data_IF_526807429396
#
_entry.id   IF_526807429396
#
_cell.length_a   1.000
_cell.length_b   1.000
_cell.length_c   1.000
_cell.angle_alpha   90.00
_cell.angle_beta   90.00
_cell.angle_gamma   90.00
#
_symmetry.space_group_name_H-M   'P 1'
#
loop_
_entity.id
_entity.type
_entity.pdbx_description
1 polymer ?
#
# COMPACT_ATOMS: atom_id res chain seq x y z
N UNK A 1 -25.48 -53.37 -73.49
CA UNK A 1 -26.76 -52.08 -74.06
C UNK A 1 -25.48 -50.80 -74.89
N UNK A 2 -25.97 -50.07 -75.35
CA UNK A 2 -25.41 -49.15 -76.43
C UNK A 2 -25.97 -47.49 -75.60
N UNK A 3 -25.58 -46.21 -75.34
CA UNK A 3 -24.01 -45.31 -76.07
C UNK A 3 -23.94 -44.18 -75.19
N UNK A 4 -23.07 -43.94 -74.91
CA UNK A 4 -22.75 -42.39 -74.22
C UNK A 4 -23.21 -41.13 -74.91
N UNK A 5 -23.40 -40.06 -74.28
CA UNK A 5 -23.20 -38.31 -74.75
C UNK A 5 -23.16 -38.01 -73.04
N UNK A 6 -22.51 -36.72 -73.05
CA UNK A 6 -21.69 -35.76 -73.61
C UNK A 6 -21.00 -34.66 -73.52
N UNK A 7 -20.54 -34.19 -74.19
CA UNK A 7 -19.58 -32.76 -73.13
C UNK A 7 -19.96 -31.10 -73.62
N UNK A 8 -19.81 -30.38 -72.82
CA UNK A 8 -19.73 -28.96 -73.49
C UNK A 8 -19.20 -28.35 -72.10
N UNK A 9 -18.32 -27.12 -72.33
CA UNK A 9 -18.15 -26.49 -71.08
C UNK A 9 -18.74 -24.73 -71.07
N UNK A 10 -18.56 -24.39 -69.83
CA UNK A 10 -18.84 -22.61 -69.76
C UNK A 10 -17.44 -22.10 -69.52
N UNK A 11 -17.29 -20.99 -70.09
CA UNK A 11 -16.45 -19.49 -70.01
C UNK A 11 -16.71 -18.60 -68.81
N UNK A 12 -15.44 -18.67 -68.17
CA UNK A 12 -15.43 -17.68 -67.03
C UNK A 12 -14.70 -16.43 -67.92
N UNK A 13 -16.05 -15.01 -67.23
CA UNK A 13 -15.57 -13.89 -67.35
C UNK A 13 -15.24 -13.14 -66.57
N UNK A 14 -14.57 -12.43 -66.11
CA UNK A 14 -13.47 -12.34 -64.76
C UNK A 14 -14.24 -10.69 -64.72
N UNK A 15 -14.68 -9.81 -63.82
CA UNK A 15 -15.18 -8.69 -64.03
C UNK A 15 -14.57 -8.27 -62.10
N UNK A 16 -13.46 -7.03 -62.67
CA UNK A 16 -12.71 -6.52 -61.63
C UNK A 16 -13.54 -5.38 -61.08
N UNK A 17 -14.00 -5.35 -59.69
CA UNK A 17 -14.85 -4.40 -59.19
C UNK A 17 -13.73 -3.53 -58.26
N UNK A 18 -13.19 -2.28 -58.42
CA UNK A 18 -12.30 -1.72 -57.59
C UNK A 18 -12.56 -1.00 -56.63
N UNK A 19 -12.54 -1.55 -55.61
CA UNK A 19 -13.07 -1.25 -54.16
C UNK A 19 -12.05 -0.53 -53.20
N UNK A 20 -12.10 0.71 -53.13
CA UNK A 20 -11.61 2.07 -52.73
C UNK A 20 -11.82 2.06 -51.44
N UNK A 21 -10.89 1.36 -50.18
CA UNK A 21 -10.74 1.43 -48.97
C UNK A 21 -10.55 3.07 -48.85
N UNK A 22 -11.80 3.37 -48.13
CA UNK A 22 -11.61 4.82 -47.20
C UNK A 22 -11.30 4.06 -45.85
N UNK A 23 -9.80 4.24 -45.34
CA UNK A 23 -9.25 4.24 -44.76
C UNK A 23 -8.98 5.68 -43.19
N UNK A 24 -10.44 5.18 -42.80
CA UNK A 24 -10.68 6.18 -41.23
C UNK A 24 -9.13 5.71 -40.10
N UNK A 25 -8.36 6.65 -40.37
CA UNK A 25 -7.53 7.08 -39.35
C UNK A 25 -8.20 7.51 -38.20
N UNK A 26 -8.02 6.29 -37.15
CA UNK A 26 -8.67 6.05 -35.61
C UNK A 26 -7.37 7.14 -34.94
N UNK A 27 -8.07 8.23 -35.10
CA UNK A 27 -7.46 8.96 -34.21
C UNK A 27 -7.59 8.25 -32.60
N UNK A 28 -6.62 7.55 -31.76
CA UNK A 28 -6.37 7.31 -30.92
C UNK A 28 -6.48 8.92 -30.00
N UNK A 29 -7.54 8.19 -29.45
CA UNK A 29 -7.61 9.17 -27.98
C UNK A 29 -6.52 9.09 -26.78
N UNK A 30 -6.11 9.94 -26.63
CA UNK A 30 -4.91 9.71 -25.03
C UNK A 30 -6.51 8.87 -24.19
N UNK A 31 -5.67 7.63 -23.39
CA UNK A 31 -6.15 7.84 -22.20
C UNK A 31 -6.65 8.46 -21.64
N UNK A 32 -7.45 8.62 -20.26
CA UNK A 32 -8.23 9.45 -19.81
C UNK A 32 -7.71 9.99 -18.55
N UNK A 33 -6.73 10.77 -17.82
CA UNK A 33 -6.33 10.98 -16.78
C UNK A 33 -6.75 10.43 -15.66
N UNK A 34 -6.48 9.43 -15.15
CA UNK A 34 -7.30 8.91 -13.94
C UNK A 34 -7.57 10.03 -12.99
N UNK A 35 -6.11 11.00 -12.17
CA UNK A 35 -5.93 11.74 -11.29
C UNK A 35 -7.12 12.41 -11.53
N UNK A 36 -7.67 12.95 -12.93
CA UNK A 36 -8.68 14.29 -12.90
C UNK A 36 -10.02 13.61 -13.14
N UNK A 37 -10.36 12.31 -13.49
CA UNK A 37 -12.00 11.38 -13.73
C UNK A 37 -12.40 11.17 -12.43
N UNK A 38 -13.26 11.89 -11.83
CA UNK A 38 -14.18 11.40 -10.78
C UNK A 38 -14.32 9.58 -10.23
N UNK A 39 -14.81 9.60 -9.77
CA UNK A 39 -15.15 7.91 -9.80
C UNK A 39 -16.56 7.68 -9.78
N UNK A 40 -17.02 6.83 -10.63
CA UNK A 40 -17.68 6.12 -11.06
C UNK A 40 -18.77 5.97 -9.65
N UNK A 41 -20.22 6.21 -9.78
CA UNK A 41 -21.36 5.87 -8.49
C UNK A 41 -21.51 4.55 -9.01
N UNK A 42 -21.73 3.41 -7.98
CA UNK A 42 -22.01 1.98 -8.97
C UNK A 42 -22.82 1.84 -7.28
N UNK A 43 -23.74 0.59 -7.90
CA UNK A 43 -24.47 -0.23 -7.12
C UNK A 43 -23.53 -1.72 -6.54
N UNK A 44 -22.70 -1.84 -7.18
CA UNK A 44 -21.39 -2.82 -6.90
C UNK A 44 -19.97 -2.17 -6.66
N UNK A 45 -19.98 -0.94 -6.10
CA UNK A 45 -19.08 -0.75 -5.66
C UNK A 45 -18.17 -1.72 -4.20
N UNK A 46 -19.51 -1.95 -3.25
CA UNK A 46 -19.57 -3.51 -2.35
C UNK A 46 -19.41 -4.01 -2.74
N UNK A 47 -18.39 -4.64 -3.92
CA UNK A 47 -18.20 -6.07 -4.67
C UNK A 47 -17.26 -6.03 -5.82
N UNK A 48 -16.93 -4.59 -5.56
CA UNK A 48 -15.30 -4.47 -6.53
C UNK A 48 -14.12 -4.96 -5.70
N UNK A 49 -12.72 -4.85 -6.06
CA UNK A 49 -11.56 -5.06 -5.71
C UNK A 49 -11.68 -3.87 -4.37
N UNK A 50 -11.72 -4.30 -3.21
CA UNK A 50 -11.05 -3.43 -1.99
C UNK A 50 -9.90 -3.73 -1.68
N UNK A 51 -9.14 -2.58 -1.29
CA UNK A 51 -7.47 -2.69 -0.59
C UNK A 51 -7.62 -2.85 0.87
N UNK A 52 -7.53 -1.40 1.79
CA UNK A 52 -8.17 -1.26 3.29
C UNK A 52 -9.67 -0.85 3.44
N UNK A 53 -9.27 -0.97 4.84
CA UNK A 53 -10.56 -0.15 5.53
C UNK A 53 -10.27 -0.46 7.05
N UNK A 54 -10.48 0.81 7.49
CA UNK A 54 -10.63 1.25 9.19
C UNK A 54 -12.44 1.66 9.50
N UNK A 55 -12.07 1.21 10.92
CA UNK A 55 -13.03 1.41 11.76
C UNK A 55 -13.46 2.86 11.70
N UNK A 56 -14.91 3.36 11.51
CA UNK A 56 -15.50 4.69 11.69
C UNK A 56 -16.61 4.76 12.40
N UNK A 57 -16.78 4.57 13.41
CA UNK A 57 -17.44 4.87 14.85
C UNK A 57 -18.38 3.23 13.99
N UNK A 58 -19.84 3.74 14.14
CA UNK A 58 -20.24 2.42 13.90
C UNK A 58 -20.60 1.34 12.35
N UNK A 59 -19.68 2.41 11.66
CA UNK A 59 -19.07 1.77 10.20
C UNK A 59 -18.04 1.22 10.34
N UNK A 60 -17.47 1.22 8.96
CA UNK A 60 -16.32 0.75 8.52
C UNK A 60 -16.28 1.60 7.14
N UNK A 61 -15.25 2.12 6.90
CA UNK A 61 -14.76 2.98 5.88
C UNK A 61 -13.39 2.12 4.77
N UNK A 62 -14.27 1.94 4.01
CA UNK A 62 -12.86 0.71 2.65
C UNK A 62 -12.74 1.55 1.57
N UNK A 63 -11.53 1.20 1.22
CA UNK A 63 -11.00 2.04 -0.22
C UNK A 63 -10.60 0.87 -0.71
N UNK A 64 -10.41 1.51 -2.55
CA UNK A 64 -10.57 0.14 -3.13
C UNK A 64 -9.83 0.54 -4.75
N UNK A 65 -9.77 -0.07 -5.76
CA UNK A 65 -10.28 0.20 -7.53
C UNK A 65 -10.80 1.43 -7.75
N UNK A 66 -10.12 2.23 -9.21
CA UNK A 66 -11.59 3.11 -9.54
C UNK A 66 -11.63 3.88 -8.66
N UNK A 67 -11.11 4.85 -7.96
CA UNK A 67 -11.75 5.27 -6.32
C UNK A 67 -13.21 5.16 -5.57
N UNK A 68 -13.20 3.75 -5.51
CA UNK A 68 -13.80 3.80 -4.72
C UNK A 68 -13.55 3.86 -2.81
N UNK A 69 -14.58 4.70 -2.71
CA UNK A 69 -14.68 5.01 -0.87
C UNK A 69 -15.84 4.83 -0.80
N UNK A 70 -16.29 3.89 0.81
CA UNK A 70 -17.07 3.46 0.66
C UNK A 70 -17.42 3.27 2.38
N UNK A 71 -18.09 3.93 2.80
CA UNK A 71 -19.02 3.63 4.02
C UNK A 71 -20.29 2.87 4.44
N UNK A 72 -19.36 1.71 5.14
CA UNK A 72 -20.46 0.35 4.97
C UNK A 72 -20.84 0.21 6.63
N UNK A 73 -21.93 -0.05 7.23
CA UNK A 73 -22.32 -0.97 8.12
C UNK A 73 -22.84 -2.19 8.09
N UNK A 74 -23.72 -2.58 6.95
CA UNK A 74 -23.88 -3.73 6.47
C UNK A 74 -24.49 -3.78 5.07
N UNK A 75 -24.53 -4.90 4.83
CA UNK A 75 -25.23 -5.19 3.21
C UNK A 75 -26.19 -4.22 2.75
N UNK A 76 -27.16 -3.68 3.59
CA UNK A 76 -28.02 -3.00 2.99
C UNK A 76 -28.10 -1.77 3.42
N UNK A 77 -26.89 -1.39 4.08
CA UNK A 77 -27.12 -0.01 4.68
C UNK A 77 -25.41 0.03 4.55
N UNK A 78 -24.98 0.85 3.48
CA UNK A 78 -23.78 1.47 3.03
C UNK A 78 -24.05 2.83 1.45
N UNK A 79 -22.73 3.97 1.72
CA UNK A 79 -22.99 4.98 0.89
C UNK A 79 -21.35 4.64 0.13
N UNK A 80 -21.32 4.84 -0.94
CA UNK A 80 -20.06 5.09 -2.13
C UNK A 80 -20.32 7.01 -2.03
N UNK A 81 -18.53 7.35 -1.45
CA UNK A 81 -18.19 8.89 -1.41
C UNK A 81 -17.83 9.01 -2.49
N UNK A 82 -17.88 10.50 -2.80
CA UNK A 82 -17.57 11.07 -3.83
C UNK A 82 -16.23 11.28 -3.86
N UNK A 83 -15.71 10.62 -4.58
CA UNK A 83 -14.11 10.81 -4.97
C UNK A 83 -13.46 11.68 -6.09
N UNK A 84 -12.55 12.48 -6.25
CA UNK A 84 -12.03 13.23 -7.17
C UNK A 84 -11.27 12.77 -8.66
N UNK A 85 -10.98 11.40 -8.20
CA UNK A 85 -9.52 10.02 -9.02
C UNK A 85 -10.34 8.77 -9.12
N UNK A 86 -9.64 8.23 -10.32
CA UNK A 86 -10.05 7.19 -10.25
C UNK A 86 -8.68 5.91 -10.35
N UNK A 87 -7.98 6.35 -9.86
CA UNK A 87 -6.94 5.57 -8.89
C UNK A 87 -7.56 4.63 -8.42
N UNK A 88 -6.46 3.71 -8.63
CA UNK A 88 -6.85 3.08 -7.06
C UNK A 88 -6.47 3.21 -6.23
N UNK A 89 -7.20 3.59 -4.76
CA UNK A 89 -6.81 3.82 -3.48
C UNK A 89 -6.37 2.97 -2.56
N UNK A 90 -5.04 2.78 -2.09
CA UNK A 90 -4.29 1.61 -1.03
C UNK A 90 -4.81 1.45 0.06
N UNK A 91 -4.66 3.21 0.90
CA UNK A 91 -5.16 2.95 2.04
C UNK A 91 -5.75 4.34 2.82
N UNK A 92 -6.27 4.05 3.84
CA UNK A 92 -7.29 5.03 4.86
C UNK A 92 -6.94 5.01 6.25
N UNK A 93 -6.52 6.17 6.40
CA UNK A 93 -6.79 6.64 8.49
C UNK A 93 -7.65 7.79 8.60
N UNK A 94 -7.99 8.12 9.58
CA UNK A 94 -8.94 9.11 10.34
C UNK A 94 -8.40 9.34 11.39
N UNK A 95 -8.51 10.72 11.26
CA UNK A 95 -7.57 11.84 12.76
C UNK A 95 -7.88 11.94 13.50
N UNK A 96 -7.90 12.85 14.77
CA UNK A 96 -8.43 13.00 16.10
C UNK A 96 -10.03 13.58 15.78
N UNK A 97 -9.79 14.86 14.41
CA UNK A 97 -11.21 16.01 14.88
C UNK A 97 -12.39 15.10 13.26
N UNK A 98 -11.66 13.24 12.98
CA UNK A 98 -13.20 13.19 12.48
C UNK A 98 -12.82 13.36 10.60
N UNK A 99 -11.87 14.05 9.98
CA UNK A 99 -11.14 14.29 9.07
C UNK A 99 -10.51 13.30 8.93
N UNK A 100 -10.26 12.67 7.53
CA UNK A 100 -9.56 11.55 6.72
C UNK A 100 -9.15 11.70 5.52
N UNK A 101 -7.57 10.93 5.62
CA UNK A 101 -6.79 11.30 4.74
C UNK A 101 -7.04 9.47 3.90
N UNK A 102 -6.75 9.57 2.38
CA UNK A 102 -6.72 8.41 1.75
C UNK A 102 -5.30 8.33 0.78
N UNK A 103 -4.65 7.52 0.45
CA UNK A 103 -3.40 7.08 -0.16
C UNK A 103 -3.66 6.32 -2.11
N UNK A 104 -2.77 6.74 -2.82
CA UNK A 104 -2.63 5.51 -3.70
C UNK A 104 -2.27 5.19 -5.23
N UNK A 105 -2.32 5.12 -5.62
CA UNK A 105 -1.67 4.83 -7.03
C UNK A 105 -1.26 6.45 -7.75
N UNK A 106 -0.41 6.04 -8.28
CA UNK A 106 -0.20 7.75 -9.22
C UNK A 106 0.23 8.91 -8.05
N UNK A 107 0.61 8.30 -7.01
CA UNK A 107 1.23 9.05 -5.65
C UNK A 107 -0.11 9.88 -5.11
N UNK A 108 -1.40 9.35 -5.52
CA UNK A 108 -2.49 10.73 -5.17
C UNK A 108 -2.66 10.49 -3.17
N UNK A 109 -2.50 11.68 -3.01
CA UNK A 109 -3.49 12.06 -1.27
C UNK A 109 -4.53 12.76 -1.76
N UNK A 110 -5.57 12.03 -0.80
CA UNK A 110 -6.85 12.68 -0.57
C UNK A 110 -7.25 13.15 0.34
N UNK A 111 -8.04 13.83 1.21
CA UNK A 111 -8.31 14.72 2.33
C UNK A 111 -10.26 14.67 1.94
N UNK A 112 -10.56 14.66 3.27
CA UNK A 112 -11.84 14.79 3.62
C UNK A 112 -12.50 15.31 4.88
N UNK A 113 -12.81 16.36 5.30
CA UNK A 113 -13.14 16.69 6.71
C UNK A 113 -13.90 16.22 7.11
N UNK A 114 -14.52 16.49 8.25
CA UNK A 114 -15.27 15.51 9.18
C UNK A 114 -16.47 15.83 9.01
N UNK A 115 -17.63 15.05 9.18
CA UNK A 115 -18.74 14.94 7.98
C UNK A 115 -18.96 14.71 6.54
N UNK A 116 -17.64 15.23 5.69
CA UNK A 116 -17.68 15.13 4.88
C UNK A 116 -17.95 13.71 3.98
N UNK A 117 -18.66 13.66 2.79
CA UNK A 117 -18.82 12.76 2.01
C UNK A 117 -18.13 13.10 0.42
N UNK A 118 -17.47 13.70 0.50
CA UNK A 118 -17.01 14.29 -0.57
C UNK A 118 -15.63 15.14 -0.47
N UNK A 119 -14.47 14.27 -1.46
CA UNK A 119 -13.02 14.29 -0.89
C UNK A 119 -12.30 15.15 -1.75
N UNK A 120 -11.27 15.99 -1.58
CA UNK A 120 -10.54 16.75 -2.16
C UNK A 120 -9.25 16.35 -2.65
N UNK A 121 -8.75 16.16 -3.28
CA UNK A 121 -7.38 16.11 -3.49
C UNK A 121 -6.17 17.01 -3.31
N UNK A 122 -5.33 16.62 -2.64
CA UNK A 122 -4.39 17.73 -1.64
C UNK A 122 -3.44 17.53 -2.55
N UNK A 123 -2.65 16.61 -2.86
CA UNK A 123 -0.96 15.89 -3.46
C UNK A 123 -1.33 14.89 -4.32
N UNK A 124 -0.10 14.64 -5.50
CA UNK A 124 0.26 13.63 -6.53
C UNK A 124 1.74 12.99 -6.18
N UNK A 125 1.74 12.28 -7.01
CA UNK A 125 3.44 11.86 -7.59
C UNK A 125 3.72 12.56 -8.41
N UNK A 126 3.18 13.13 -8.59
CA UNK A 126 4.17 14.89 -9.22
C UNK A 126 5.19 15.75 -8.14
N UNK A 127 3.93 15.70 -7.05
CA UNK A 127 5.36 16.31 -6.10
C UNK A 127 6.08 15.66 -5.36
N UNK A 128 6.02 14.39 -5.59
CA UNK A 128 6.94 13.29 -4.96
C UNK A 128 7.97 13.71 -6.42
N UNK A 129 7.82 13.30 -7.49
CA UNK A 129 8.96 13.60 -8.77
C UNK A 129 9.80 15.13 -8.53
N UNK A 130 8.63 16.23 -7.93
CA UNK A 130 9.65 17.49 -7.78
C UNK A 130 10.46 17.37 -6.77
N UNK A 131 9.90 17.18 -5.38
CA UNK A 131 10.95 17.27 -4.59
C UNK A 131 12.14 16.20 -4.35
N UNK A 132 11.93 15.02 -5.46
CA UNK A 132 13.24 14.02 -5.69
C UNK A 132 14.04 15.04 -6.44
N UNK A 133 14.02 15.68 -7.46
CA UNK A 133 14.64 16.89 -8.25
C UNK A 133 15.01 17.61 -7.63
N UNK A 134 14.58 18.21 -6.54
CA UNK A 134 15.18 19.35 -6.14
C UNK A 134 16.55 18.84 -4.76
N UNK A 135 16.48 17.65 -4.32
CA UNK A 135 16.84 16.73 -3.43
C UNK A 135 18.48 16.86 -4.23
N UNK A 136 18.40 15.98 -5.54
CA UNK A 136 19.67 15.23 -6.35
C UNK A 136 20.03 17.11 -6.76
N UNK A 137 19.28 18.14 -6.74
CA UNK A 137 19.87 19.46 -7.35
C UNK A 137 20.97 19.62 -6.28
N UNK A 138 20.19 19.54 -4.70
CA UNK A 138 20.68 20.29 -3.95
C UNK A 138 22.18 19.35 -3.32
N UNK A 139 22.13 17.92 -3.73
CA UNK A 139 23.19 17.36 -3.51
C UNK A 139 24.16 17.79 -4.60
N UNK A 140 23.72 17.51 -5.86
CA UNK A 140 24.57 18.03 -7.33
C UNK A 140 25.52 19.45 -6.69
N UNK A 141 24.72 20.51 -6.07
CA UNK A 141 25.01 21.54 -6.18
C UNK A 141 26.30 21.50 -5.09
N UNK A 142 26.38 20.81 -3.67
CA UNK A 142 27.11 20.46 -2.43
C UNK A 142 28.30 19.53 -3.31
N UNK A 143 28.19 18.52 -4.13
CA UNK A 143 29.30 18.10 -4.40
C UNK A 143 30.44 18.59 -5.24
N UNK A 144 29.81 19.49 -6.36
CA UNK A 144 30.65 20.54 -7.26
C UNK A 144 31.75 21.39 -6.11
N UNK A 145 30.55 21.74 -5.00
CA UNK A 145 31.43 22.43 -4.20
C UNK A 145 32.61 21.81 -3.23
N UNK A 146 32.72 20.59 -3.12
CA UNK A 146 33.70 19.63 -2.69
C UNK A 146 34.61 19.79 -3.73
N UNK A 147 34.58 19.30 -5.00
CA UNK A 147 34.91 19.23 -5.99
C UNK A 147 35.56 20.20 -6.41
N UNK A 148 35.88 21.26 -6.17
CA UNK A 148 36.06 22.51 -6.65
C UNK A 148 37.00 22.96 -5.25
N UNK A 149 37.15 21.85 -4.19
CA UNK A 149 38.28 21.88 -2.92
C UNK A 149 39.05 20.67 -3.04
N UNK A 150 38.91 20.04 -3.50
CA UNK A 150 39.73 18.30 -3.49
C UNK A 150 41.06 18.83 -4.58
N UNK A 151 41.88 17.89 -4.26
CA UNK A 151 43.40 18.27 -4.30
C UNK A 151 43.89 16.77 -5.34
N UNK A 152 43.56 15.81 -3.96
CA UNK A 152 44.07 14.32 -4.73
C UNK A 152 43.12 13.86 -5.73
N UNK A 153 43.86 13.91 -6.59
CA UNK A 153 43.38 12.94 -8.47
C UNK A 153 42.67 11.34 -8.13
N UNK A 154 43.18 10.62 -7.15
CA UNK A 154 41.52 9.83 -6.90
C UNK A 154 40.50 10.01 -6.32
N UNK A 155 40.25 10.79 -5.78
CA UNK A 155 38.99 11.38 -4.92
C UNK A 155 38.13 12.48 -6.00
N UNK A 156 39.20 12.70 -6.63
CA UNK A 156 38.26 13.59 -7.53
C UNK A 156 38.12 12.91 -9.00
N UNK A 157 38.39 11.70 -8.85
CA UNK A 157 38.01 10.54 -10.43
C UNK A 157 36.57 10.57 -9.97
N UNK A 158 36.48 9.90 -8.72
CA UNK A 158 34.80 9.11 -7.90
C UNK A 158 34.50 10.07 -8.07
N UNK A 159 34.47 11.47 -7.41
CA UNK A 159 33.71 12.27 -7.09
C UNK A 159 33.42 12.82 -8.51
N UNK A 160 33.71 12.90 -9.28
CA UNK A 160 33.33 13.20 -10.58
C UNK A 160 32.34 12.12 -11.26
N UNK A 161 32.52 10.84 -10.76
CA UNK A 161 31.38 9.81 -11.62
C UNK A 161 30.36 10.26 -10.55
N UNK A 162 30.01 10.36 -9.58
CA UNK A 162 29.23 11.00 -8.29
C UNK A 162 28.42 12.03 -8.96
N UNK A 163 29.06 12.70 -9.29
CA UNK A 163 28.56 14.05 -10.22
C UNK A 163 27.78 13.62 -11.04
N UNK A 164 28.28 12.73 -12.09
CA UNK A 164 27.81 12.07 -13.17
C UNK A 164 26.42 11.73 -13.22
N UNK A 165 26.58 10.84 -12.02
CA UNK A 165 25.22 9.80 -11.86
C UNK A 165 24.40 10.64 -11.24
N UNK A 166 24.01 12.22 -10.49
CA UNK A 166 23.41 12.71 -9.92
C UNK A 166 22.53 13.49 -11.45
N UNK A 167 23.92 14.19 -12.42
CA UNK A 167 23.18 14.62 -13.54
C UNK A 167 22.31 13.57 -14.03
N UNK A 168 22.49 12.61 -14.27
CA UNK A 168 21.64 11.41 -15.00
C UNK A 168 20.45 11.22 -14.09
N UNK A 169 20.55 11.06 -12.66
CA UNK A 169 19.23 10.57 -11.40
C UNK A 169 18.26 11.85 -11.63
N UNK A 170 18.95 13.49 -12.17
CA UNK A 170 17.99 14.70 -12.57
C UNK A 170 16.95 14.21 -13.76
N UNK A 171 17.89 14.15 -14.69
CA UNK A 171 17.08 13.72 -16.31
C UNK A 171 16.00 12.80 -16.04
N UNK A 172 16.48 11.76 -15.63
CA UNK A 172 15.06 10.75 -15.69
C UNK A 172 13.73 11.32 -14.65
N UNK A 173 14.61 12.03 -13.72
CA UNK A 173 13.18 12.15 -12.67
C UNK A 173 12.60 13.60 -13.44
N UNK A 174 13.48 14.31 -14.40
CA UNK A 174 12.39 15.13 -15.54
C UNK A 174 11.60 14.70 -16.63
N UNK A 175 12.29 13.24 -16.79
CA UNK A 175 11.63 12.52 -18.13
C UNK A 175 9.62 12.29 -17.37
N UNK A 176 10.33 11.72 -16.05
CA UNK A 176 9.15 11.15 -15.47
C UNK A 176 8.39 12.12 -15.54
N UNK A 177 8.68 13.56 -15.10
CA UNK A 177 7.57 14.24 -14.62
C UNK A 177 6.89 15.24 -15.52
N UNK A 178 7.83 15.03 -16.84
CA UNK A 178 6.68 14.97 -18.47
C UNK A 178 5.83 13.79 -18.76
N UNK A 179 6.40 12.82 -18.15
CA UNK A 179 5.50 11.46 -18.83
C UNK A 179 3.93 11.28 -17.75
N UNK A 180 4.33 11.97 -16.29
CA UNK A 180 3.18 11.95 -15.55
C UNK A 180 3.26 10.82 -14.17
N UNK A 181 3.17 11.09 -13.05
CA UNK A 181 3.24 10.14 -11.79
C UNK A 181 2.43 8.72 -12.32
N UNK A 182 3.38 7.46 -11.20
CA UNK A 182 3.40 6.38 -11.84
C UNK A 182 3.41 5.61 -10.69
N UNK A 183 4.32 5.83 -9.50
CA UNK A 183 4.26 5.36 -8.49
C UNK A 183 3.45 5.44 -7.09
N UNK A 184 2.83 4.51 -6.84
CA UNK A 184 1.90 4.57 -5.87
C UNK A 184 2.61 4.94 -4.48
N UNK A 185 2.04 5.44 -3.33
CA UNK A 185 1.79 4.81 -2.04
C UNK A 185 0.67 3.69 -1.83
N UNK A 186 0.95 3.14 -0.47
CA UNK A 186 0.87 2.40 -0.09
C UNK A 186 0.03 2.26 0.79
N UNK A 187 0.78 2.81 2.01
CA UNK A 187 -0.03 2.64 3.26
C UNK A 187 -0.22 4.14 4.13
N UNK A 188 -0.84 4.67 4.96
CA UNK A 188 -0.57 5.78 5.71
C UNK A 188 -1.46 5.62 6.99
N UNK A 189 -0.56 6.34 7.99
CA UNK A 189 -1.00 6.40 9.42
C UNK A 189 -0.81 7.84 10.12
N UNK A 190 -1.17 7.58 11.47
CA UNK A 190 -1.53 9.05 11.95
C UNK A 190 -0.90 9.15 13.59
N UNK A 191 -0.58 9.58 14.07
CA UNK A 191 0.38 9.51 15.63
C UNK A 191 -1.48 10.65 16.21
N UNK A 192 -0.83 10.65 17.75
CA UNK A 192 -2.32 11.06 18.11
C UNK A 192 -2.05 12.55 18.36
N UNK A 193 -1.02 13.16 18.13
CA UNK A 193 -1.23 14.90 17.83
C UNK A 193 -1.66 15.03 15.94
N UNK A 194 -2.10 13.73 15.39
CA UNK A 194 -2.66 14.05 13.89
C UNK A 194 -1.16 14.43 13.05
N UNK A 195 -0.28 14.50 13.56
CA UNK A 195 1.28 14.14 12.61
C UNK A 195 0.72 12.67 11.42
N UNK A 196 1.18 12.67 10.14
CA UNK A 196 1.07 11.98 9.49
C UNK A 196 2.07 11.38 8.93
N UNK A 197 1.83 10.34 8.25
CA UNK A 197 3.19 9.72 7.52
C UNK A 197 2.71 8.71 6.41
N UNK A 198 3.14 8.87 5.29
CA UNK A 198 2.34 7.93 4.11
C UNK A 198 4.01 7.24 3.12
N UNK A 199 3.57 5.89 2.92
CA UNK A 199 4.80 5.20 2.73
C UNK A 199 4.50 4.67 1.28
N UNK A 200 5.45 4.25 0.37
CA UNK A 200 5.06 3.83 -0.61
C UNK A 200 6.57 3.10 -1.63
N UNK A 201 6.16 3.30 -3.14
CA UNK A 201 7.59 2.31 -3.77
C UNK A 201 8.79 3.11 -4.09
N UNK A 202 9.57 2.71 -4.32
CA UNK A 202 11.04 3.41 -4.57
C UNK A 202 11.56 4.06 -3.47
N UNK A 203 11.37 3.51 -2.02
CA UNK A 203 11.86 4.37 -0.82
C UNK A 203 10.90 5.46 -0.40
N UNK A 204 9.96 5.14 -1.16
CA UNK A 204 8.91 6.92 -0.59
C UNK A 204 8.39 6.93 0.64
N UNK A 205 9.11 8.25 1.53
CA UNK A 205 8.38 8.30 2.83
C UNK A 205 7.96 9.40 2.85
N UNK A 206 6.70 10.19 3.19
CA UNK A 206 6.26 11.67 3.24
C UNK A 206 6.08 11.80 4.41
N UNK A 207 5.72 12.91 4.96
CA UNK A 207 5.03 13.37 6.49
C UNK A 207 4.29 14.28 5.97
N UNK A 208 3.76 14.50 7.01
CA UNK A 208 2.93 16.37 7.03
C UNK A 208 2.27 16.76 8.29
N UNK A 209 2.15 17.81 8.88
CA UNK A 209 2.56 18.34 10.31
C UNK A 209 1.35 19.20 10.64
N UNK A 210 0.44 19.35 9.30
CA UNK A 210 -0.64 20.51 9.20
C UNK A 210 -2.25 19.61 8.65
N UNK A 211 -2.12 18.38 9.17
CA UNK A 211 -3.26 17.21 9.15
C UNK A 211 -3.69 17.21 7.59
N UNK A 212 -2.48 17.14 6.65
CA UNK A 212 -2.32 16.50 5.40
C UNK A 212 -2.96 17.22 4.09
N UNK A 213 -2.73 18.76 5.03
CA UNK A 213 -3.12 20.16 3.68
C UNK A 213 -1.51 20.17 2.82
N UNK A 214 -0.54 19.70 3.60
CA UNK A 214 0.81 19.75 2.79
C UNK A 214 1.81 18.63 3.03
N UNK A 215 2.76 18.11 2.78
CA UNK A 215 3.44 17.08 2.85
C UNK A 215 5.05 17.45 2.43
N UNK A 216 5.94 16.45 3.18
CA UNK A 216 7.23 16.87 2.37
C UNK A 216 7.57 15.21 2.64
N UNK A 217 8.97 15.12 1.46
CA UNK A 217 9.52 14.10 0.77
C UNK A 217 10.63 13.93 1.77
N UNK A 218 10.72 13.09 2.87
CA UNK A 218 11.76 12.79 4.13
C UNK A 218 12.07 10.93 4.14
N UNK A 219 12.03 10.68 3.06
CA UNK A 219 12.86 9.38 2.68
C UNK A 219 14.51 9.20 3.03
N UNK A 220 15.03 10.07 2.84
CA UNK A 220 16.16 10.50 3.38
C UNK A 220 16.97 10.43 4.74
N UNK A 221 15.65 10.00 5.48
CA UNK A 221 15.60 10.09 7.16
C UNK A 221 15.67 7.95 7.18
N UNK A 222 15.78 7.53 5.84
CA UNK A 222 15.85 6.10 6.53
C UNK A 222 16.84 5.99 5.46
N UNK A 223 17.95 4.40 6.18
CA UNK A 223 18.87 4.28 5.59
C UNK A 223 18.07 2.87 4.50
N UNK A 224 18.18 3.07 2.89
CA UNK A 224 17.76 2.72 2.04
C UNK A 224 18.02 2.84 1.25
N UNK A 225 19.16 2.51 0.99
CA UNK A 225 20.35 2.82 -0.55
C UNK A 225 19.53 2.29 -1.65
N UNK A 226 19.41 0.99 -1.42
CA UNK A 226 18.41 -0.02 -2.84
C UNK A 226 16.87 0.69 -3.12
N UNK A 227 16.29 1.59 -2.42
CA UNK A 227 15.64 2.30 -3.07
C UNK A 227 13.91 1.15 -2.39
N UNK A 228 14.19 0.11 -1.71
CA UNK A 228 13.07 -1.14 -1.92
C UNK A 228 11.78 -0.46 -1.18
N UNK A 229 11.12 -0.88 -2.09
CA UNK A 229 9.26 -0.47 -1.33
C UNK A 229 9.08 -0.51 0.47
N UNK A 230 8.43 0.49 0.56
CA UNK A 230 7.61 0.84 1.78
C UNK A 230 6.59 0.20 2.19
N UNK A 231 6.11 -0.68 2.36
CA UNK A 231 4.70 -1.71 1.76
C UNK A 231 3.72 -0.62 3.04
N UNK A 232 4.02 -0.76 4.18
CA UNK A 232 2.85 -0.75 5.45
C UNK A 232 3.77 -0.06 6.44
N UNK A 233 2.88 1.04 7.08
CA UNK A 233 3.44 2.15 8.36
C UNK A 233 2.37 1.68 9.02
N UNK A 234 3.00 1.75 10.78
CA UNK A 234 1.45 1.79 11.82
C UNK A 234 2.16 2.83 12.87
N UNK A 235 1.35 3.35 13.19
CA UNK A 235 1.11 4.06 14.75
C UNK A 235 0.92 3.33 15.67
N UNK A 236 1.63 3.03 16.84
CA UNK A 236 1.27 2.70 18.12
C UNK A 236 0.40 3.47 19.28
N UNK A 237 -0.36 3.15 19.68
CA UNK A 237 -1.08 3.78 21.25
C UNK A 237 0.25 4.92 21.77
N UNK A 238 1.15 4.50 21.81
CA UNK A 238 1.86 4.72 22.53
C UNK A 238 3.25 5.55 21.43
N UNK A 239 2.60 5.88 20.38
CA UNK A 239 3.16 6.89 19.35
C UNK A 239 4.83 6.34 18.62
N UNK A 240 4.83 4.97 18.68
CA UNK A 240 6.06 4.55 18.33
C UNK A 240 5.38 4.39 16.79
N UNK A 241 6.55 4.70 15.71
CA UNK A 241 6.37 3.85 14.27
C UNK A 241 6.66 2.96 14.09
N UNK A 242 6.44 1.86 13.11
CA UNK A 242 6.61 1.15 12.36
C UNK A 242 6.68 0.95 11.12
N UNK A 243 7.66 0.83 10.40
CA UNK A 243 7.80 0.45 9.00
C UNK A 243 8.20 -1.10 8.63
N UNK A 244 7.31 -1.41 6.98
CA UNK A 244 8.15 -3.01 6.56
C UNK A 244 7.81 -3.12 5.17
N UNK A 245 9.25 -3.15 4.72
CA UNK A 245 9.27 -3.38 3.11
C UNK A 245 9.46 -4.56 2.12
N UNK A 246 9.80 -4.59 1.46
CA UNK A 246 10.82 -5.39 0.38
C UNK A 246 11.92 -6.11 1.38
N UNK A 247 12.86 -6.98 0.85
CA UNK A 247 13.83 -7.17 0.89
C UNK A 247 13.86 -7.72 2.32
N UNK A 248 13.15 -7.81 3.23
CA UNK A 248 13.31 -7.64 4.97
C UNK A 248 13.92 -6.64 5.48
N UNK A 249 13.57 -5.12 4.81
CA UNK A 249 13.03 -4.11 5.06
C UNK A 249 12.50 -3.73 6.19
N UNK A 250 12.93 -2.93 7.10
CA UNK A 250 12.21 -2.53 8.58
C UNK A 250 12.86 -1.12 9.08
N UNK A 251 11.59 -0.09 9.70
CA UNK A 251 12.44 0.64 10.28
C UNK A 251 11.23 1.24 11.41
N UNK A 252 11.72 1.65 12.50
CA UNK A 252 10.53 2.45 13.70
C UNK A 252 11.30 3.78 13.91
N UNK A 253 10.77 4.28 14.47
CA UNK A 253 10.46 5.80 15.58
C UNK A 253 9.82 5.53 16.81
N UNK A 254 10.55 6.35 17.86
CA UNK A 254 10.23 6.42 19.15
C UNK A 254 10.02 7.51 19.79
N UNK A 255 10.07 8.61 18.47
CA UNK A 255 10.12 10.09 18.92
C UNK A 255 9.24 10.61 17.98
N UNK A 256 7.87 10.28 17.31
CA UNK A 256 6.72 10.57 16.48
C UNK A 256 7.40 10.90 15.30
N UNK A 257 8.37 10.60 14.75
CA UNK A 257 9.38 10.65 13.60
C UNK A 257 9.89 11.08 13.29
N UNK A 258 10.82 11.86 14.38
CA UNK A 258 11.35 12.63 14.32
C UNK A 258 12.75 11.84 13.99
N UNK A 259 13.11 10.68 14.52
CA UNK A 259 14.17 10.25 14.36
C UNK A 259 13.87 8.71 13.92
N UNK A 260 14.77 7.57 12.92
CA UNK A 260 14.48 6.64 12.52
C UNK A 260 15.67 5.51 12.68
N UNK A 261 15.59 4.36 13.10
CA UNK A 261 16.30 2.98 13.08
C UNK A 261 16.15 1.94 12.40
N UNK A 262 16.90 1.20 12.02
CA UNK A 262 16.88 -0.35 11.00
C UNK A 262 15.88 -0.99 12.38
N UNK A 263 15.11 -1.55 12.03
CA UNK A 263 14.60 -2.79 12.52
C UNK A 263 14.48 -4.14 11.88
N UNK A 264 16.04 -4.72 12.36
CA UNK A 264 16.35 -5.96 12.08
C UNK A 264 15.29 -7.40 11.67
N UNK A 265 14.56 -7.94 10.71
CA UNK A 265 13.65 -8.67 11.24
C UNK A 265 14.50 -9.89 10.10
N UNK A 266 13.76 -11.36 11.00
CA UNK A 266 14.28 -12.79 10.95
C UNK A 266 14.45 -13.49 9.12
N UNK A 267 13.84 -12.18 8.74
CA UNK A 267 13.59 -12.72 6.96
C UNK A 267 13.74 -11.51 6.20
N UNK A 268 14.30 -11.85 5.01
CA UNK A 268 14.76 -11.43 4.12
C UNK A 268 13.73 -11.15 2.77
N UNK A 269 12.76 -11.87 2.84
CA UNK A 269 11.82 -11.33 1.41
C UNK A 269 10.57 -10.10 1.88
N UNK A 270 9.85 -9.82 0.78
CA UNK A 270 8.97 -8.63 1.32
C UNK A 270 7.52 -8.87 2.19
N UNK A 271 7.32 -8.08 2.97
CA UNK A 271 6.76 -8.21 4.06
C UNK A 271 5.80 -7.03 3.54
N UNK A 272 4.12 -7.20 3.88
CA UNK A 272 3.26 -6.47 2.67
C UNK A 272 2.10 -6.14 4.52
N UNK A 273 2.85 -6.26 5.05
CA UNK A 273 2.21 -5.66 6.43
C UNK A 273 2.36 -5.72 7.82
N UNK A 274 2.63 -5.09 8.66
CA UNK A 274 2.59 -4.82 10.31
C UNK A 274 0.94 -4.53 10.94
N UNK A 275 1.33 -5.40 12.29
CA UNK A 275 0.22 -4.64 13.08
C UNK A 275 0.52 -4.57 14.77
N UNK A 276 0.17 -4.06 15.37
CA UNK A 276 0.26 -3.73 16.59
C UNK A 276 -0.68 -4.12 17.81
N UNK A 277 -0.48 -5.11 18.60
CA UNK A 277 -1.90 -5.08 19.38
C UNK A 277 -2.20 -4.11 20.05
N UNK A 278 -4.15 -3.86 20.10
CA UNK A 278 -4.56 -2.83 20.33
C UNK A 278 -4.84 -2.68 21.93
N UNK A 279 -4.44 -4.03 22.76
CA UNK A 279 -4.67 -4.44 24.15
C UNK A 279 -3.07 -4.03 24.78
N UNK A 280 -3.38 -3.04 26.08
CA UNK A 280 -2.05 -2.84 26.73
C UNK A 280 -2.16 -4.41 27.62
N UNK A 281 -0.81 -5.18 26.73
CA UNK A 281 -0.91 -6.29 27.73
C UNK A 281 -0.27 -5.85 29.24
N UNK A 282 -1.06 -6.19 30.33
CA UNK A 282 -0.49 -5.80 31.42
C UNK A 282 0.17 -7.28 32.00
N UNK A 283 1.99 -7.09 31.81
CA UNK A 283 2.43 -7.63 32.39
C UNK A 283 2.77 -7.62 33.54
N UNK A 284 2.03 -8.23 34.37
CA UNK A 284 1.60 -7.96 36.02
C UNK A 284 2.68 -9.45 36.40
N UNK A 285 3.95 -9.65 35.89
CA UNK A 285 4.69 -10.64 36.38
C UNK A 285 6.20 -10.04 36.86
N UNK A 286 5.88 -9.42 38.03
CA UNK A 286 7.39 -8.43 38.83
C UNK A 286 7.97 -9.75 39.29
N UNK A 287 9.15 -9.98 38.93
CA UNK A 287 10.25 -10.94 40.09
C UNK A 287 11.09 -10.11 40.30
N UNK A 288 11.57 -9.23 39.84
CA UNK A 288 12.48 -7.95 40.04
C UNK A 288 11.92 -6.28 40.64
N UNK A 289 10.99 -6.20 40.94
CA UNK A 289 10.39 -4.74 41.22
C UNK A 289 10.11 -3.84 40.41
N UNK A 290 11.13 -4.06 39.30
CA UNK A 290 10.89 -3.07 37.87
C UNK A 290 9.89 -3.72 37.10
N UNK A 291 9.04 -2.32 37.26
CA UNK A 291 7.67 -2.38 36.56
C UNK A 291 8.07 -2.32 35.29
N UNK A 292 8.28 -3.62 34.59
CA UNK A 292 7.95 -3.75 32.93
C UNK A 292 7.10 -3.32 32.57
N UNK A 293 7.59 -1.92 31.53
CA UNK A 293 6.99 -0.95 31.02
C UNK A 293 6.20 -1.96 29.94
N UNK A 294 4.52 -2.18 29.57
CA UNK A 294 3.98 -2.95 28.90
C UNK A 294 4.06 -2.65 27.60
N UNK A 295 4.65 -4.07 26.93
CA UNK A 295 5.59 -3.75 25.37
C UNK A 295 4.76 -4.33 24.79
N UNK A 296 4.89 -3.26 23.26
CA UNK A 296 4.08 -3.31 22.22
C UNK A 296 4.27 -5.06 21.58
N UNK A 297 3.10 -5.64 21.42
CA UNK A 297 2.80 -6.67 20.57
C UNK A 297 2.69 -6.60 19.38
N UNK A 298 3.88 -7.17 18.50
CA UNK A 298 3.73 -6.85 16.99
C UNK A 298 3.93 -7.97 15.77
N UNK A 299 3.05 -7.91 15.02
CA UNK A 299 2.89 -9.17 14.49
C UNK A 299 2.94 -8.31 12.91
N UNK A 300 4.31 -9.05 11.91
CA UNK A 300 4.81 -8.58 10.78
C UNK A 300 4.09 -9.75 9.50
N UNK A 301 3.79 -9.56 8.35
CA UNK A 301 3.74 -11.12 7.69
C UNK A 301 4.08 -10.76 6.22
N UNK A 302 4.17 -11.11 5.17
CA UNK A 302 3.94 -11.07 3.36
C UNK A 302 4.12 -12.59 2.65
N UNK A 303 5.16 -12.35 1.79
CA UNK A 303 5.39 -12.72 0.67
C UNK A 303 5.49 -14.73 1.18
N UNK A 304 5.13 -15.37 0.29
CA UNK A 304 4.88 -16.89 0.72
C UNK A 304 4.36 -17.45 2.02
N UNK A 305 3.60 -16.30 2.69
CA UNK A 305 3.40 -17.20 4.49
C UNK A 305 4.33 -16.98 5.31
N UNK A 306 5.05 -15.68 5.49
CA UNK A 306 5.88 -16.08 6.16
C UNK A 306 5.18 -14.84 7.00
N UNK A 307 5.28 -15.65 8.57
CA UNK A 307 4.87 -14.67 9.57
C UNK A 307 5.88 -14.36 11.00
N UNK A 308 6.25 -13.03 11.43
CA UNK A 308 7.18 -12.74 12.57
C UNK A 308 6.41 -11.89 13.27
N UNK A 309 6.93 -12.29 14.94
CA UNK A 309 6.00 -11.84 16.05
C UNK A 309 7.13 -11.14 16.86
N UNK A 310 6.90 -10.24 17.23
CA UNK A 310 7.73 -9.32 18.51
C UNK A 310 6.48 -9.26 19.62
N UNK A 311 7.24 -9.58 20.83
CA UNK A 311 6.54 -9.62 21.96
C UNK A 311 7.00 -8.51 22.77
N UNK A 312 7.79 -7.04 22.12
CA UNK A 312 8.81 -6.63 23.47
C UNK A 312 9.02 -5.01 22.57
N UNK A 313 8.04 -5.11 21.62
CA UNK A 313 8.02 -3.87 20.88
C UNK A 313 9.13 -3.65 19.27
N UNK A 314 9.34 -4.85 19.00
CA UNK A 314 10.74 -4.83 17.71
C UNK A 314 11.85 -5.44 18.16
N UNK A 315 12.05 -5.21 19.36
CA UNK A 315 13.62 -5.58 20.09
C UNK A 315 13.94 -7.31 19.84
N UNK A 316 13.11 -8.51 20.06
CA UNK A 316 13.48 -9.67 19.63
C UNK A 316 11.99 -10.23 18.65
N UNK A 317 12.17 -10.69 17.71
CA UNK A 317 11.24 -11.77 17.22
C UNK A 317 11.39 -13.01 16.65
N UNK A 318 10.11 -13.62 16.75
CA UNK A 318 10.19 -15.09 16.31
C UNK A 318 9.48 -15.23 15.12
N UNK A 319 9.79 -15.97 14.09
CA UNK A 319 9.13 -16.63 12.87
C UNK A 319 8.26 -17.44 12.76
N UNK A 320 7.79 -17.70 12.18
CA UNK A 320 7.26 -18.91 11.64
C UNK A 320 6.97 -18.67 10.05
N UNK A 321 6.44 -20.04 9.41
CA UNK A 321 6.34 -20.13 8.08
C UNK A 321 4.70 -21.03 7.75
N UNK A 322 3.96 -20.37 7.16
CA UNK A 322 2.65 -21.07 6.44
C UNK A 322 2.84 -22.40 5.83
N UNK A 323 2.76 -23.76 6.30
CA UNK A 323 2.82 -25.05 4.92
C UNK A 323 2.45 -24.83 3.95
N UNK A 324 1.01 -24.05 3.65
CA UNK A 324 0.92 -23.65 2.47
C UNK A 324 2.16 -21.95 1.84
N UNK A 325 2.59 -21.87 0.87
CA UNK A 325 3.36 -20.77 0.32
C UNK A 325 2.88 -19.84 -0.28
N UNK A 326 1.26 -19.21 0.26
CA UNK A 326 0.33 -18.36 0.05
C UNK A 326 0.89 -17.30 1.12
N UNK A 327 1.03 -15.58 0.00
CA UNK A 327 1.57 -14.75 0.46
C UNK A 327 0.10 -14.35 1.30
N UNK A 328 0.41 -13.41 2.32
CA UNK A 328 -0.47 -12.69 3.69
C UNK A 328 -0.12 -11.46 3.19
N UNK A 329 -1.57 -10.55 2.87
CA UNK A 329 -1.70 -9.31 2.53
C UNK A 329 -2.18 -8.06 3.54
N UNK A 330 -3.15 -8.78 4.44
CA UNK A 330 -3.67 -8.19 5.85
C UNK A 330 -3.96 -8.80 7.31
N UNK A 331 -3.67 -8.15 8.01
CA UNK A 331 -3.72 -8.34 9.46
C UNK A 331 -4.41 -7.58 10.74
N UNK A 332 -5.28 -7.50 11.07
CA UNK A 332 -6.33 -7.98 12.84
C UNK A 332 -5.83 -8.23 13.61
N UNK A 333 -6.00 -7.52 15.11
CA UNK A 333 -5.84 -7.84 16.42
C UNK A 333 -7.43 -8.00 16.94
N UNK A 334 -7.93 -8.89 17.66
CA UNK A 334 -9.05 -8.78 18.47
C UNK A 334 -9.00 -7.93 19.79
N UNK A 335 -10.06 -8.01 20.20
CA UNK A 335 -10.35 -7.20 21.77
C UNK A 335 -9.47 -7.77 22.70
N UNK A 336 -9.41 -9.31 22.58
CA UNK A 336 -8.57 -10.21 23.15
C UNK A 336 -7.02 -10.12 23.04
N UNK A 337 -6.72 -9.63 22.05
CA UNK A 337 -5.18 -9.71 22.14
C UNK A 337 -5.59 -10.86 20.64
N UNK A 338 -6.07 -12.06 20.46
CA UNK A 338 -5.72 -12.65 19.19
C UNK A 338 -5.26 -12.00 17.97
N UNK A 339 -4.37 -12.57 17.23
CA UNK A 339 -3.69 -12.02 16.08
C UNK A 339 -4.70 -13.05 15.01
N UNK A 340 -5.52 -12.25 13.84
CA UNK A 340 -6.05 -12.63 12.65
C UNK A 340 -4.77 -12.18 11.24
N UNK A 341 -4.68 -13.09 10.58
CA UNK A 341 -4.08 -13.09 9.00
C UNK A 341 -4.86 -13.38 8.11
N UNK A 342 -5.20 -12.74 6.87
CA UNK A 342 -5.76 -13.27 5.98
C UNK A 342 -4.57 -12.91 5.05
N UNK A 343 -5.20 -13.51 3.50
CA UNK A 343 -3.93 -13.18 2.04
C UNK A 343 -4.92 -13.81 0.67
N UNK A 344 -4.08 -14.49 0.12
CA UNK A 344 -3.81 -14.80 -0.94
C UNK A 344 -5.21 -16.13 -0.93
N UNK A 345 -5.98 -16.56 -1.72
CA UNK A 345 -6.61 -18.44 -2.17
C UNK A 345 -7.16 -17.86 -1.13
N UNK A 346 -7.94 -17.04 -0.13
CA UNK A 346 -8.75 -17.23 1.07
C UNK A 346 -8.35 -17.49 1.94
N UNK A 347 -7.10 -17.58 2.20
CA UNK A 347 -6.33 -18.05 3.48
C UNK A 347 -6.84 -16.99 4.92
N UNK A 348 -7.60 -17.69 5.99
CA UNK A 348 -7.59 -16.48 6.93
C UNK A 348 -6.79 -17.56 8.31
N UNK A 349 -5.73 -17.32 8.95
CA UNK A 349 -4.98 -17.82 9.82
C UNK A 349 -4.87 -17.18 11.41
N UNK A 350 -5.56 -17.74 12.54
CA UNK A 350 -5.68 -16.81 13.50
C UNK A 350 -4.95 -17.92 14.54
N UNK A 351 -4.44 -17.16 15.41
CA UNK A 351 -3.11 -17.29 16.91
C UNK A 351 -3.09 -16.57 17.61
N UNK A 352 -2.86 -17.45 18.76
CA UNK A 352 -2.09 -15.98 19.87
C UNK A 352 -0.58 -15.60 19.76
N UNK A 353 -0.01 -14.42 19.60
CA UNK A 353 1.10 -14.08 19.52
C UNK A 353 2.19 -14.78 20.31
N UNK A 354 1.91 -14.61 21.48
CA UNK A 354 2.58 -15.50 22.81
C UNK A 354 2.42 -16.87 22.57
N UNK A 355 2.01 -17.89 21.44
CA UNK A 355 2.67 -19.14 21.05
C UNK A 355 1.86 -18.93 19.51
N UNK A 356 3.40 -18.68 18.99
CA UNK A 356 3.31 -18.76 17.21
C UNK A 356 3.25 -20.03 16.33
N UNK A 357 3.51 -20.82 17.48
CA UNK A 357 3.71 -22.21 16.70
C UNK A 357 1.96 -23.18 16.28
N UNK A 358 0.91 -22.13 17.21
CA UNK A 358 -0.06 -23.00 17.48
C UNK A 358 -0.53 -21.69 16.23
N UNK A 359 -1.07 -22.02 15.06
CA UNK A 359 -1.41 -21.86 14.18
C UNK A 359 -2.74 -22.52 13.68
N UNK A 360 -3.86 -21.43 13.60
CA UNK A 360 -5.07 -21.88 13.02
C UNK A 360 -5.02 -21.43 11.50
N UNK A 361 -5.49 -22.25 10.48
CA UNK A 361 -5.61 -21.91 9.32
C UNK A 361 -6.87 -22.31 8.54
N UNK A 362 -7.81 -21.80 7.97
CA UNK A 362 -8.91 -21.92 7.58
C UNK A 362 -9.11 -20.88 5.97
N UNK A 363 -9.77 -21.54 5.21
CA UNK A 363 -10.15 -20.95 4.09
C UNK A 363 -11.67 -20.27 3.98
N UNK A 364 -11.93 -18.98 3.39
CA UNK A 364 -12.91 -18.94 2.74
C UNK A 364 -13.44 -19.45 1.47
N UNK A 365 -14.38 -19.93 1.31
CA UNK A 365 -15.21 -20.97 0.06
C UNK A 365 -14.75 -20.16 -0.82
N UNK A 366 -14.77 -19.13 -1.35
CA UNK A 366 -14.49 -17.96 -2.75
C UNK A 366 -13.46 -18.50 -3.53
N UNK A 367 -12.27 -18.64 -2.34
CA UNK A 367 -10.61 -18.95 -3.03
C UNK A 367 -10.25 -17.40 -3.47
N UNK A 368 -11.10 -16.48 -3.37
CA UNK A 368 -10.46 -14.99 -3.49
C UNK A 368 -8.85 -14.44 -2.93
N UNK A 369 -8.57 -13.62 -3.49
CA UNK A 369 -7.76 -12.71 -2.80
C UNK A 369 -7.79 -11.75 -1.37
N UNK A 370 -7.83 -12.04 -0.39
CA UNK A 370 -8.12 -11.16 0.91
C UNK A 370 -7.08 -10.22 1.52
N UNK A 371 -7.47 -8.61 1.07
CA UNK A 371 -6.36 -7.86 1.00
C UNK A 371 -6.09 -7.16 2.67
N UNK A 372 -7.74 -7.27 2.88
CA UNK A 372 -7.69 -6.34 4.44
C UNK A 372 -8.83 -7.71 5.38
N UNK A 373 -8.82 -7.07 6.61
CA UNK A 373 -9.88 -7.77 7.66
C UNK A 373 -9.77 -6.76 8.96
N UNK A 374 -11.18 -7.21 9.85
CA UNK A 374 -11.31 -6.60 11.09
C UNK A 374 -12.33 -7.43 11.25
N UNK A 375 -11.93 -7.35 13.19
CA UNK A 375 -12.40 -8.76 13.88
C UNK A 375 -13.28 -7.59 14.65
N UNK A 376 -14.18 -8.16 14.16
CA UNK A 376 -15.72 -7.56 15.36
C UNK A 376 -16.93 -8.56 15.78
N UNK A 377 -16.24 -8.98 17.28
CA UNK A 377 -16.61 -9.53 17.66
C UNK A 377 -16.83 -11.16 17.71
N UNK A 378 -18.25 -11.72 17.04
CA UNK A 378 -18.33 -13.26 16.61
C UNK A 378 -18.16 -12.74 15.10
N UNK A 379 -17.43 -12.15 14.62
CA UNK A 379 -17.36 -12.00 13.16
C UNK A 379 -16.31 -11.53 12.90
N UNK A 380 -15.33 -12.03 11.52
CA UNK A 380 -14.69 -11.45 10.63
C UNK A 380 -15.02 -10.06 9.65
N UNK A 381 -15.13 -9.16 9.54
CA UNK A 381 -15.39 -8.38 8.70
C UNK A 381 -13.68 -8.73 7.53
N UNK A 382 -14.62 -8.86 5.92
CA UNK A 382 -12.96 -9.48 4.99
C UNK A 382 -13.44 -8.42 4.28
N UNK A 383 -12.33 -8.04 3.32
CA UNK A 383 -12.26 -7.21 2.13
C UNK A 383 -11.38 -7.85 1.58
N UNK A 384 -11.77 -7.64 -0.04
CA UNK A 384 -10.33 -8.26 -1.11
C UNK A 384 -10.78 -7.96 -2.68
N UNK A 385 -10.49 -9.05 -3.60
CA UNK A 385 -10.38 -9.17 -4.62
C UNK A 385 -12.41 -9.06 -5.26
N UNK A 386 -13.29 -9.57 -4.06
CA UNK A 386 -14.89 -9.69 -4.53
C UNK A 386 -15.81 -8.91 -3.57
N UNK A 387 -14.87 -7.53 -2.90
CA UNK A 387 -15.29 -6.63 -2.26
C UNK A 387 -15.60 -7.29 -0.89
N UNK A 388 -16.28 -6.78 -0.20
CA UNK A 388 -16.78 -7.05 1.26
C UNK A 388 -17.83 -8.26 1.54
N UNK A 389 -17.16 -8.94 2.62
CA UNK A 389 -17.97 -9.96 3.42
C UNK A 389 -17.89 -9.58 4.91
N UNK A 390 -19.03 -10.47 5.41
CA UNK A 390 -18.99 -10.93 7.00
C UNK A 390 -18.58 -12.79 6.75
N UNK A 391 -17.86 -12.77 7.76
CA UNK A 391 -17.41 -14.56 8.05
C UNK A 391 -17.20 -14.83 9.64
N UNK A 392 -18.08 -15.77 9.94
CA UNK A 392 -18.36 -16.33 11.43
C UNK A 392 -17.16 -16.55 11.98
N UNK A 393 -16.95 -15.92 13.06
CA UNK A 393 -15.61 -15.96 13.78
C UNK A 393 -15.58 -17.09 14.73
N UNK A 394 -15.06 -18.67 14.47
CA UNK A 394 -16.15 -19.52 15.59
C UNK A 394 -14.88 -19.80 16.42
N UNK A 395 -14.37 -18.72 17.39
CA UNK A 395 -13.69 -19.14 18.22
C UNK A 395 -13.96 -18.15 19.21
N UNK A 396 -14.95 -17.55 19.20
CA UNK A 396 -15.92 -17.25 20.80
C UNK A 396 -16.89 -18.40 21.19
N UNK A 397 -17.05 -19.52 20.99
CA UNK A 397 -17.60 -20.37 21.13
C UNK A 397 -16.82 -21.67 22.06
#
# INVERSE_FOLDING_TARGET
MRTPHIACGMKSILLVTLLGSVSTLAQAKSSPDLLKLPSTSSALATKSVLMAMTPNNDAILLVGERGHIINWQNDSHWQQQKSPVSVAITDVTILSDGSKIAVGHDGVILKADNDSTSWRKVFTGKEITQFKIAQLKQEHQSLEQVISTTQDEDELEELTYQLEDLIFAIEDNQLELKSGPNKPLLSVTSTSNDTLFATGAYGTLLSSNDKGESWQLISNQLENPDSYHLNSVITTRDDRLYIVGENGTGFHSADLGQTWSVMTLPYSGSLFGIVANPVNVDTSSSDDGKLMKNKTQLVAFGLQGNIMVSLDGGGHWQHEKLPSNTSLLGGSFSKQGKAFLVGHGGVIVSFDPKNLTSLKITKHPSGAALSSILVKDNSLILAGQFGISQWPNKEEE
#
